data_IF_303601742555
#
_entry.id   IF_303601742555
#
_cell.length_a   1.000
_cell.length_b   1.000
_cell.length_c   1.000
_cell.angle_alpha   90.00
_cell.angle_beta   90.00
_cell.angle_gamma   90.00
#
_symmetry.space_group_name_H-M   'P 1'
#
loop_
_entity.id
_entity.type
_entity.pdbx_description
1 polymer ?
#
# COMPACT_ATOMS: atom_id res chain seq x y z
N UNK A 1 19.23 -37.83 24.36
CA UNK A 1 19.34 -36.87 24.75
C UNK A 1 19.64 -35.63 23.86
N UNK A 2 20.56 -36.18 22.54
CA UNK A 2 21.34 -35.59 21.29
C UNK A 2 20.25 -35.59 20.81
N UNK A 3 19.12 -36.59 20.29
CA UNK A 3 18.06 -36.35 19.19
C UNK A 3 17.16 -35.54 19.31
N UNK A 4 16.79 -35.32 20.63
CA UNK A 4 16.02 -34.51 21.34
C UNK A 4 16.41 -32.44 20.89
N UNK A 5 17.53 -32.26 21.12
CA UNK A 5 18.08 -31.30 20.75
C UNK A 5 17.82 -31.01 19.16
N UNK A 6 18.51 -31.78 18.51
CA UNK A 6 18.52 -31.88 16.77
C UNK A 6 16.77 -31.80 16.21
N UNK A 7 15.95 -32.82 16.45
CA UNK A 7 14.45 -32.31 16.69
C UNK A 7 13.97 -31.20 16.70
N UNK A 8 14.39 -30.30 18.03
CA UNK A 8 13.81 -29.05 18.15
C UNK A 8 14.58 -27.74 17.29
N UNK A 9 15.76 -28.01 16.59
CA UNK A 9 16.68 -26.75 15.72
C UNK A 9 15.83 -27.23 14.31
N UNK A 10 15.47 -28.10 13.89
CA UNK A 10 14.98 -28.49 12.29
C UNK A 10 13.64 -27.89 12.88
N UNK A 11 12.95 -27.93 13.71
CA UNK A 11 11.09 -27.22 13.52
C UNK A 11 11.51 -25.81 13.59
N UNK A 12 12.25 -25.49 14.38
CA UNK A 12 12.68 -24.36 14.24
C UNK A 12 12.69 -22.89 12.80
N UNK A 13 13.94 -24.02 12.51
CA UNK A 13 14.64 -23.65 10.86
C UNK A 13 13.23 -23.94 9.71
N UNK A 14 12.61 -24.84 9.87
CA UNK A 14 10.71 -25.40 9.45
C UNK A 14 10.47 -23.99 9.31
N UNK A 15 9.93 -23.54 10.73
CA UNK A 15 9.23 -22.56 10.96
C UNK A 15 9.61 -21.36 10.19
N UNK A 16 11.38 -20.70 10.08
CA UNK A 16 11.50 -19.54 9.81
C UNK A 16 11.45 -20.10 8.46
N UNK A 17 11.67 -20.60 7.83
CA UNK A 17 11.76 -20.87 6.06
C UNK A 17 10.48 -20.95 5.75
N UNK A 18 9.08 -21.21 6.45
CA UNK A 18 8.14 -21.22 5.65
C UNK A 18 7.25 -19.96 5.90
N UNK A 19 8.11 -19.04 6.72
CA UNK A 19 7.92 -17.09 6.91
C UNK A 19 8.57 -16.45 5.66
N UNK A 20 9.33 -16.88 5.51
CA UNK A 20 10.64 -16.45 3.96
C UNK A 20 9.63 -16.86 2.81
N UNK A 21 9.14 -17.77 2.48
CA UNK A 21 8.41 -18.51 1.62
C UNK A 21 7.09 -17.35 1.40
N UNK A 22 6.10 -17.53 2.40
CA UNK A 22 5.39 -16.50 2.38
C UNK A 22 5.78 -15.05 2.03
N UNK A 23 6.65 -14.51 2.48
CA UNK A 23 6.99 -13.18 2.39
C UNK A 23 7.78 -12.85 0.62
N UNK A 24 8.23 -14.23 -0.25
CA UNK A 24 8.55 -14.62 -1.46
C UNK A 24 7.36 -14.45 -2.18
N UNK A 25 6.55 -15.24 -2.14
CA UNK A 25 5.40 -15.48 -2.69
C UNK A 25 4.71 -14.58 -2.53
N UNK A 26 4.09 -13.36 -1.48
CA UNK A 26 2.94 -12.78 -1.70
C UNK A 26 3.92 -11.41 -2.73
N UNK A 27 5.47 -11.30 -2.24
CA UNK A 27 6.09 -10.22 -3.48
C UNK A 27 5.71 -10.38 -5.15
N UNK A 28 5.99 -12.17 -5.04
CA UNK A 28 5.87 -12.92 -6.29
C UNK A 28 4.66 -12.52 -7.03
N UNK A 29 3.43 -12.63 -6.47
CA UNK A 29 2.10 -12.20 -6.94
C UNK A 29 1.63 -10.41 -6.57
N UNK A 30 2.34 -9.88 -5.95
CA UNK A 30 2.06 -8.34 -6.22
C UNK A 30 3.07 -7.70 -7.56
N UNK A 31 4.64 -8.10 -7.69
CA UNK A 31 4.88 -8.22 -9.32
C UNK A 31 4.39 -8.58 -10.16
N UNK A 32 3.51 -10.18 -10.29
CA UNK A 32 3.01 -10.62 -11.44
C UNK A 32 1.64 -9.76 -11.80
N UNK A 33 1.00 -9.41 -10.83
CA UNK A 33 -0.22 -8.15 -10.51
C UNK A 33 0.09 -7.13 -11.11
N UNK A 34 1.72 -6.37 -11.12
CA UNK A 34 2.16 -5.17 -11.61
C UNK A 34 2.36 -5.35 -12.87
N UNK A 35 2.81 -6.52 -13.89
CA UNK A 35 2.92 -6.63 -14.45
C UNK A 35 1.85 -6.60 -15.97
N UNK A 36 0.84 -7.48 -14.97
CA UNK A 36 -0.59 -7.21 -15.76
C UNK A 36 -1.03 -6.19 -16.06
N UNK A 37 -1.36 -5.60 -15.07
CA UNK A 37 -1.63 -3.84 -14.83
C UNK A 37 -1.12 -3.20 -16.24
N UNK A 38 0.38 -2.94 -15.99
CA UNK A 38 0.86 -2.78 -17.20
C UNK A 38 0.36 -2.79 -18.47
N UNK A 39 0.26 -4.12 -18.82
CA UNK A 39 -0.26 -5.02 -19.89
C UNK A 39 -1.68 -4.50 -20.75
N UNK A 40 -2.53 -4.17 -18.96
CA UNK A 40 -3.48 -3.73 -19.42
C UNK A 40 -4.01 -2.00 -19.88
N UNK A 41 -3.05 -1.68 -19.36
CA UNK A 41 -3.14 -0.12 -20.05
C UNK A 41 -2.65 0.31 -20.75
N UNK A 42 -1.94 -0.59 -21.36
CA UNK A 42 -1.00 -0.60 -22.82
C UNK A 42 -1.99 -0.77 -23.71
N UNK A 43 -3.19 -1.65 -23.72
CA UNK A 43 -4.44 -2.18 -24.53
C UNK A 43 -5.64 -0.89 -24.66
N UNK A 44 -6.08 -0.50 -25.48
CA UNK A 44 -6.97 0.61 -25.61
C UNK A 44 -8.43 0.27 -25.19
N UNK A 45 -8.22 0.22 -23.75
CA UNK A 45 -9.71 0.00 -23.06
C UNK A 45 -10.49 1.17 -22.67
N UNK A 46 -11.76 1.10 -22.11
CA UNK A 46 -12.63 2.36 -22.05
C UNK A 46 -11.46 3.07 -20.90
N UNK A 47 -11.43 4.28 -20.91
CA UNK A 47 -10.36 5.06 -20.17
C UNK A 47 -11.33 4.83 -18.57
N UNK A 48 -12.18 4.98 -18.06
CA UNK A 48 -13.06 4.63 -16.99
C UNK A 48 -13.16 3.45 -16.47
N UNK A 49 -12.65 2.25 -17.44
CA UNK A 49 -12.38 0.61 -16.11
C UNK A 49 -10.51 0.90 -15.83
N UNK A 50 -9.90 1.94 -16.58
CA UNK A 50 -8.24 1.95 -16.77
C UNK A 50 -8.29 2.47 -15.12
N UNK A 51 -8.82 3.70 -15.02
CA UNK A 51 -8.58 4.35 -13.70
C UNK A 51 -9.02 3.63 -12.79
N UNK A 52 -10.75 2.97 -13.11
CA UNK A 52 -10.86 2.48 -11.52
C UNK A 52 -10.28 1.07 -11.30
N UNK A 53 -9.39 0.28 -12.06
CA UNK A 53 -8.61 -0.72 -12.07
C UNK A 53 -7.20 -0.39 -11.25
N UNK A 54 -6.63 0.86 -11.95
CA UNK A 54 -5.06 1.75 -11.51
C UNK A 54 -5.61 1.63 -10.25
N UNK A 55 -6.66 2.59 -9.05
CA UNK A 55 -7.19 3.11 -8.60
C UNK A 55 -6.92 1.52 -7.24
N UNK A 56 -7.79 0.62 -7.68
CA UNK A 56 -8.16 -0.49 -7.16
C UNK A 56 -6.83 -1.22 -7.06
N UNK A 57 -5.83 -1.47 -8.05
CA UNK A 57 -5.14 -2.27 -7.89
C UNK A 57 -4.06 -1.39 -7.22
N UNK A 58 -3.85 0.01 -7.02
CA UNK A 58 -2.92 0.57 -6.24
C UNK A 58 -2.72 0.33 -5.10
N UNK A 59 -4.17 0.74 -4.33
CA UNK A 59 -4.49 0.61 -3.11
C UNK A 59 -4.53 -1.02 -2.82
N UNK A 60 -4.64 -2.04 -3.38
CA UNK A 60 -4.53 -3.30 -2.76
C UNK A 60 -3.02 -3.60 -2.81
N UNK A 61 -2.15 -3.13 -3.72
CA UNK A 61 -0.69 -3.31 -3.39
C UNK A 61 -0.55 -2.65 -1.92
N UNK A 62 -0.48 -1.10 -1.99
CA UNK A 62 -0.15 -0.31 -0.92
C UNK A 62 -0.63 -1.09 0.07
N UNK A 63 -1.73 -1.91 0.75
CA UNK A 63 -2.34 -2.30 1.83
C UNK A 63 -1.27 -3.33 1.82
N UNK A 64 -1.45 -4.50 0.56
CA UNK A 64 -0.81 -5.94 0.59
C UNK A 64 1.18 -5.36 0.92
N UNK A 65 1.56 -4.62 0.42
CA UNK A 65 2.86 -4.01 1.39
C UNK A 65 3.38 -3.76 2.60
N UNK A 66 1.92 -2.80 3.42
CA UNK A 66 2.42 -2.13 4.54
C UNK A 66 1.78 -3.71 5.29
N UNK A 67 0.84 -4.15 5.12
CA UNK A 67 0.54 -5.28 6.12
C UNK A 67 1.88 -6.52 6.47
N UNK A 68 2.07 -7.03 4.92
CA UNK A 68 3.62 -7.82 5.13
C UNK A 68 4.98 -7.39 4.94
N UNK A 69 5.30 -6.47 3.87
CA UNK A 69 6.67 -5.97 4.21
C UNK A 69 7.19 -5.32 4.84
N UNK A 70 6.58 -4.50 5.41
CA UNK A 70 6.79 -3.71 6.56
C UNK A 70 5.93 -4.66 8.13
N UNK A 71 5.86 -6.11 8.14
CA UNK A 71 5.63 -6.81 9.01
C UNK A 71 4.43 -6.40 9.72
N UNK A 72 3.67 -5.52 9.93
CA UNK A 72 2.67 -4.85 10.46
C UNK A 72 1.75 -5.86 11.13
N UNK A 73 1.62 -7.28 10.37
CA UNK A 73 0.37 -8.53 10.93
C UNK A 73 1.24 -8.80 12.05
N UNK A 74 2.33 -8.78 12.30
CA UNK A 74 3.18 -9.31 13.12
C UNK A 74 4.09 -9.05 14.12
N UNK A 75 3.95 -7.71 13.74
CA UNK A 75 4.33 -6.29 14.93
C UNK A 75 3.29 -5.52 15.80
N UNK A 76 4.18 -4.74 16.70
CA UNK A 76 3.35 -4.47 17.89
C UNK A 76 2.72 -3.51 17.30
N UNK A 77 1.08 -3.48 17.65
CA UNK A 77 -0.11 -2.22 17.74
C UNK A 77 0.14 -0.90 17.98
N UNK A 78 1.54 -0.96 18.27
CA UNK A 78 2.39 1.00 18.20
C UNK A 78 2.61 1.09 16.82
N UNK A 79 3.49 0.38 16.37
CA UNK A 79 3.93 0.54 15.10
C UNK A 79 3.05 0.99 13.86
N UNK A 80 1.82 -0.08 14.11
CA UNK A 80 0.71 0.39 13.10
C UNK A 80 -0.21 1.05 13.51
N UNK A 81 -0.23 1.88 14.70
CA UNK A 81 -0.82 2.84 14.73
C UNK A 81 0.12 4.06 14.33
N UNK A 82 1.37 4.25 14.48
CA UNK A 82 2.23 5.41 14.22
C UNK A 82 2.29 5.34 12.58
N UNK A 83 1.79 4.31 11.82
CA UNK A 83 1.94 4.23 10.35
C UNK A 83 0.55 5.16 10.12
N UNK A 84 -0.12 4.20 10.84
CA UNK A 84 -1.85 5.11 10.49
C UNK A 84 -2.12 6.35 10.59
N UNK A 85 -1.53 6.76 11.61
CA UNK A 85 -1.10 8.07 11.99
C UNK A 85 -0.71 9.23 10.85
N UNK A 86 0.27 8.51 10.18
CA UNK A 86 1.06 9.33 9.25
C UNK A 86 0.33 9.30 7.95
N UNK A 87 -0.70 7.64 7.67
CA UNK A 87 -1.34 7.87 6.53
C UNK A 87 -2.37 9.57 6.31
N UNK A 88 -2.88 9.18 8.19
CA UNK A 88 -3.78 10.33 8.26
C UNK A 88 -3.40 11.33 8.24
N UNK A 89 -2.41 12.17 8.36
CA UNK A 89 -1.45 12.89 8.47
C UNK A 89 -1.53 14.02 6.61
N UNK A 90 -0.61 12.63 6.06
CA UNK A 90 -0.23 12.55 4.69
C UNK A 90 -2.07 13.29 3.71
N UNK A 91 -2.99 12.04 4.17
CA UNK A 91 -4.29 12.42 3.63
C UNK A 91 -5.00 13.51 3.35
N UNK A 92 -4.92 13.95 5.22
CA UNK A 92 -5.56 14.91 5.72
C UNK A 92 -4.95 16.11 4.88
N UNK A 93 -3.68 16.59 4.86
CA UNK A 93 -2.78 17.79 4.46
C UNK A 93 -2.88 17.72 2.55
N UNK A 94 -3.04 16.54 2.18
CA UNK A 94 -3.45 16.53 0.38
C UNK A 94 -4.55 16.67 0.22
N UNK A 95 -5.77 16.58 0.81
CA UNK A 95 -7.24 16.77 0.79
C UNK A 95 -7.17 18.28 1.45
N UNK A 96 -6.34 18.81 2.36
CA UNK A 96 -7.10 20.25 2.80
C UNK A 96 -6.02 21.41 1.61
N UNK A 97 -4.91 20.71 1.25
CA UNK A 97 -4.01 21.56 0.18
C UNK A 97 -5.15 21.72 -1.13
N UNK A 98 -5.57 20.44 -1.55
CA UNK A 98 -6.37 20.38 -2.58
C UNK A 98 -7.78 21.37 -2.56
N UNK A 99 -8.78 21.47 -1.18
CA UNK A 99 -9.23 22.70 -0.89
C UNK A 99 -9.12 23.68 -1.06
N UNK A 100 -7.66 24.13 -0.02
CA UNK A 100 -7.29 25.29 -0.01
C UNK A 100 -6.89 25.91 -1.76
N UNK A 101 -6.58 25.27 -2.76
CA UNK A 101 -5.55 25.44 -3.31
C UNK A 101 -6.58 25.52 -4.49
N UNK A 102 -7.69 24.51 -5.23
CA UNK A 102 -8.60 24.20 -5.78
C UNK A 102 -9.95 25.11 -5.76
N UNK A 103 -9.82 26.46 -4.63
CA UNK A 103 -11.52 26.78 -4.40
C UNK A 103 -11.17 28.30 -5.52
N UNK A 104 -11.56 28.84 -6.19
CA UNK A 104 -11.86 29.92 -6.98
C UNK A 104 -11.61 31.41 -6.20
N UNK A 105 -11.60 31.18 -4.86
CA UNK A 105 -12.04 32.22 -4.04
C UNK A 105 -10.72 33.27 -4.19
N UNK A 106 -9.96 33.30 -5.05
CA UNK A 106 -8.65 34.46 -5.17
C UNK A 106 -9.32 35.19 -6.42
N UNK A 107 -10.72 35.04 -6.85
CA UNK A 107 -10.81 36.16 -7.36
C UNK A 107 -11.09 37.58 -6.78
N UNK A 108 -10.03 38.80 -7.11
CA UNK A 108 -10.53 40.03 -6.69
C UNK A 108 -12.26 40.08 -7.06
N UNK A 109 -12.67 40.55 -5.66
CA UNK A 109 -14.00 41.43 -5.56
C UNK A 109 -13.82 42.71 -6.66
N UNK A 110 -14.25 42.39 -8.27
CA UNK A 110 -14.59 43.43 -8.91
C UNK A 110 -15.57 44.41 -7.98
N UNK A 111 -14.97 45.33 -7.90
CA UNK A 111 -15.46 46.56 -7.03
C UNK A 111 -16.57 47.14 -8.30
N UNK A 112 -17.84 47.12 -7.98
CA UNK A 112 -18.86 47.74 -8.47
C UNK A 112 -18.75 49.31 -8.71
N UNK A 113 -18.28 49.90 -9.12
CA UNK A 113 -18.53 51.47 -10.00
C UNK A 113 -17.35 52.09 -10.05
N UNK A 114 -16.16 51.48 -10.59
CA UNK A 114 -15.23 52.44 -11.60
C UNK A 114 -14.99 52.23 -13.23
#
# INVERSE_FOLDING_TARGET
MSDTEHMSELEVLKAENNRYYAFVNLALILAAVTGIELVLVYLPFPTTLIFTVLISLSLFKFVGVVAWFMHLIYDKLILTMAFGTGMIIAFGTYTALLFLLGGDMVAPKEIPGR
#
